data_IF_710812424155
#
_entry.id   IF_710812424155
#
_cell.length_a   1.000
_cell.length_b   1.000
_cell.length_c   1.000
_cell.angle_alpha   90.00
_cell.angle_beta   90.00
_cell.angle_gamma   90.00
#
_symmetry.space_group_name_H-M   'P 1'
#
loop_
_entity.id
_entity.type
_entity.pdbx_description
1 polymer ?
#
# COMPACT_ATOMS: atom_id res chain seq x y z
N UNK A 1 -18.62 45.86 -0.51
CA UNK A 1 -17.54 44.68 -1.35
C UNK A 1 -16.47 44.86 -1.12
N UNK A 2 -15.87 43.65 0.19
CA UNK A 2 -14.86 43.25 0.72
C UNK A 2 -14.65 41.59 0.41
N UNK A 3 -13.99 41.01 -0.53
CA UNK A 3 -13.69 39.82 -0.88
C UNK A 3 -12.33 39.39 0.15
N UNK A 4 -13.23 38.71 1.48
CA UNK A 4 -12.24 37.85 2.78
C UNK A 4 -11.39 37.07 1.87
N UNK A 5 -10.21 36.99 1.82
CA UNK A 5 -9.22 36.19 1.57
C UNK A 5 -9.03 35.04 1.75
N UNK A 6 -10.06 33.70 1.37
CA UNK A 6 -10.06 32.17 1.80
C UNK A 6 -8.50 32.02 1.57
N UNK A 7 -7.61 32.33 2.68
CA UNK A 7 -6.15 31.45 2.83
C UNK A 7 -6.45 29.83 3.29
N UNK A 8 -6.53 29.47 1.73
CA UNK A 8 -6.43 27.79 2.14
C UNK A 8 -4.80 27.61 2.59
N UNK A 9 -4.97 27.38 4.10
CA UNK A 9 -4.13 27.03 5.12
C UNK A 9 -4.15 25.59 4.67
N UNK A 10 -3.57 25.06 3.48
CA UNK A 10 -3.42 23.42 3.26
C UNK A 10 -2.34 22.53 4.24
N UNK A 11 -3.25 22.34 5.45
CA UNK A 11 -2.88 21.16 6.22
C UNK A 11 -2.66 20.32 5.18
N UNK A 12 -1.63 19.76 4.47
CA UNK A 12 -1.42 18.91 3.98
C UNK A 12 -1.30 17.93 4.78
N UNK A 13 -1.98 17.36 5.62
CA UNK A 13 -2.67 16.76 6.74
C UNK A 13 -1.89 15.10 5.93
N UNK A 14 -1.11 14.28 6.40
CA UNK A 14 -0.60 13.27 6.16
C UNK A 14 -1.58 12.22 6.74
N UNK A 15 -2.33 12.36 5.80
CA UNK A 15 -3.72 11.43 6.05
C UNK A 15 -2.91 10.05 5.65
N UNK A 16 -3.72 9.10 6.81
CA UNK A 16 -3.06 7.62 6.70
C UNK A 16 -2.48 7.12 5.34
N UNK A 17 -1.07 7.56 5.71
CA UNK A 17 0.16 6.75 4.41
C UNK A 17 -0.60 6.19 3.34
N UNK A 18 0.07 7.34 1.64
CA UNK A 18 0.02 6.58 0.96
C UNK A 18 0.74 5.83 1.11
N UNK A 19 0.05 4.68 0.54
CA UNK A 19 1.26 3.89 0.41
C UNK A 19 1.06 2.56 -1.09
N UNK A 20 1.46 1.89 -1.65
CA UNK A 20 1.43 1.28 -2.87
C UNK A 20 2.01 0.17 -3.10
N UNK A 21 1.83 -0.87 -3.50
CA UNK A 21 2.30 -2.26 -4.12
C UNK A 21 2.83 -1.93 -5.45
N UNK A 22 4.22 -1.77 -5.40
CA UNK A 22 4.99 -1.75 -6.92
C UNK A 22 5.55 -3.21 -7.07
N UNK A 23 5.10 -3.67 -8.61
CA UNK A 23 5.96 -4.93 -8.64
C UNK A 23 5.51 -6.26 -7.01
N UNK A 24 7.21 -6.37 -6.43
CA UNK A 24 6.82 -7.06 -5.19
C UNK A 24 6.88 -6.42 -4.04
N UNK A 25 7.46 -4.71 -3.81
CA UNK A 25 7.83 -4.46 -3.30
C UNK A 25 6.67 -3.21 -2.45
N UNK A 26 6.42 -2.74 -1.41
CA UNK A 26 5.54 -1.69 -0.49
C UNK A 26 5.88 -0.49 -0.26
N UNK A 27 5.66 0.77 -0.99
CA UNK A 27 6.43 1.83 -1.18
C UNK A 27 5.41 2.52 -0.72
N UNK A 28 5.83 3.86 0.53
CA UNK A 28 4.95 4.81 0.77
C UNK A 28 5.76 5.71 -0.43
N UNK A 29 4.71 6.75 -0.61
CA UNK A 29 5.27 7.79 -0.77
C UNK A 29 4.42 9.00 -0.39
N UNK A 30 4.98 10.53 -0.43
CA UNK A 30 4.70 11.68 -0.23
C UNK A 30 3.37 12.52 -1.22
N UNK A 31 3.36 12.52 -2.46
CA UNK A 31 2.48 13.07 -3.07
C UNK A 31 2.65 12.83 -4.36
N UNK A 32 1.53 12.87 -4.83
CA UNK A 32 1.12 12.37 -6.73
C UNK A 32 0.23 13.16 -7.13
N UNK A 33 1.52 13.60 -8.97
CA UNK A 33 0.89 14.90 -9.01
C UNK A 33 1.06 14.08 -10.61
N UNK A 34 -0.34 14.95 -11.25
CA UNK A 34 -0.93 14.36 -12.75
C UNK A 34 0.19 15.11 -13.50
N UNK A 35 0.99 14.33 -14.12
CA UNK A 35 1.75 15.00 -15.31
C UNK A 35 1.58 14.86 -17.01
N UNK A 36 0.58 13.58 -17.15
CA UNK A 36 -0.43 13.15 -18.20
C UNK A 36 -1.21 12.49 -17.89
N UNK A 37 -2.05 12.22 -18.90
CA UNK A 37 -2.80 11.51 -18.88
C UNK A 37 -2.88 9.94 -18.29
N UNK A 38 -3.19 9.55 -17.39
CA UNK A 38 -2.91 8.55 -16.47
C UNK A 38 -1.63 8.59 -15.76
N UNK A 39 -0.85 9.59 -15.73
CA UNK A 39 0.58 9.00 -15.42
C UNK A 39 1.01 10.05 -14.46
N UNK A 40 1.58 9.57 -13.48
CA UNK A 40 1.73 10.31 -12.05
C UNK A 40 2.96 9.85 -11.78
N UNK A 41 4.05 11.76 -10.76
CA UNK A 41 4.60 11.55 -10.69
C UNK A 41 4.83 11.49 -9.29
N UNK A 42 5.60 10.26 -8.70
CA UNK A 42 5.24 10.58 -7.13
C UNK A 42 6.35 11.11 -6.40
N UNK A 43 6.36 11.78 -5.22
CA UNK A 43 7.23 12.12 -4.49
C UNK A 43 7.67 11.63 -3.10
N UNK A 44 9.12 11.54 -2.70
CA UNK A 44 10.14 11.24 -1.46
C UNK A 44 9.21 9.68 -0.99
N UNK A 45 9.54 8.77 -2.19
CA UNK A 45 9.43 7.48 -2.20
C UNK A 45 10.45 6.90 -0.96
N UNK A 46 10.03 6.52 0.23
CA UNK A 46 10.16 5.60 1.50
C UNK A 46 10.25 3.91 0.75
N UNK A 47 11.03 3.38 1.18
CA UNK A 47 11.25 1.84 0.81
C UNK A 47 11.79 1.26 1.83
N UNK A 48 11.79 -0.17 1.50
CA UNK A 48 12.36 -0.98 2.91
C UNK A 48 12.24 -1.07 4.30
N UNK A 49 11.79 -0.56 4.51
CA UNK A 49 10.60 -0.60 5.91
C UNK A 49 10.85 -2.29 6.33
N UNK A 50 10.19 -2.65 7.90
CA UNK A 50 10.68 -3.61 8.47
C UNK A 50 11.24 -4.55 8.14
N UNK A 51 12.53 -4.26 7.81
CA UNK A 51 13.26 -5.46 7.23
C UNK A 51 13.24 -6.59 6.09
N UNK A 52 12.49 -5.29 4.98
CA UNK A 52 12.36 -5.89 3.66
C UNK A 52 13.03 -5.29 2.77
N UNK A 53 13.97 -6.22 2.14
CA UNK A 53 15.12 -6.06 0.91
C UNK A 53 14.79 -4.81 0.18
N UNK A 54 15.41 -3.97 -0.01
CA UNK A 54 15.40 -3.23 -1.04
C UNK A 54 15.65 -3.77 -2.44
N UNK A 55 13.95 -3.67 -2.88
CA UNK A 55 13.58 -4.45 -4.26
C UNK A 55 14.16 -3.06 -5.66
N UNK A 56 14.58 -3.17 -6.21
CA UNK A 56 14.86 -2.64 -7.65
C UNK A 56 13.88 -2.85 -8.46
N UNK A 57 12.99 -1.58 -8.76
CA UNK A 57 12.08 -1.52 -9.70
C UNK A 57 12.36 -1.15 -11.14
N UNK A 58 11.40 -2.38 -11.76
CA UNK A 58 11.42 -2.18 -13.43
C UNK A 58 10.44 -1.18 -13.89
N UNK A 59 10.90 -0.28 -15.75
CA UNK A 59 9.37 0.07 -15.88
C UNK A 59 8.43 -0.49 -16.01
N UNK A 60 7.60 -0.23 -16.54
CA UNK A 60 6.16 -1.07 -16.56
C UNK A 60 5.36 -2.11 -15.32
N UNK A 61 5.93 -1.97 -14.12
CA UNK A 61 5.49 -3.07 -12.98
C UNK A 61 4.02 -2.35 -13.02
N UNK A 62 3.55 -3.29 -11.96
CA UNK A 62 2.15 -3.17 -11.91
C UNK A 62 2.37 -2.14 -10.51
N UNK A 63 1.49 -1.20 -10.80
CA UNK A 63 1.36 -0.43 -9.43
C UNK A 63 -0.01 -0.63 -8.88
N UNK A 64 -0.49 -0.77 -7.71
CA UNK A 64 -1.67 -0.93 -6.41
C UNK A 64 -1.50 -0.44 -5.87
N UNK A 65 -2.49 0.91 -5.61
CA UNK A 65 -2.96 1.64 -4.71
C UNK A 65 -3.08 1.10 -3.52
N UNK A 66 -3.07 1.10 -2.39
CA UNK A 66 -3.37 0.77 -1.18
C UNK A 66 -4.25 1.55 -0.57
N UNK A 67 -5.44 0.93 -0.25
CA UNK A 67 -6.64 1.71 0.41
C UNK A 67 -6.71 0.94 2.18
N UNK A 68 -8.48 1.93 2.40
CA UNK A 68 -8.55 0.92 3.79
C UNK A 68 -9.18 -0.10 3.12
N UNK A 69 -9.36 -0.72 2.01
CA UNK A 69 -9.72 -2.59 1.64
C UNK A 69 -8.20 -3.47 2.64
N UNK A 70 -7.54 -3.16 3.18
CA UNK A 70 -6.28 -3.34 3.96
C UNK A 70 -6.76 -4.03 5.30
N UNK A 71 -7.06 -5.57 5.08
CA UNK A 71 -7.32 -5.89 6.47
C UNK A 71 -5.97 -6.35 7.39
N UNK A 72 -5.90 -5.23 8.32
CA UNK A 72 -5.04 -5.69 9.07
C UNK A 72 -5.30 -6.12 10.67
N UNK A 73 -4.43 -7.18 11.18
CA UNK A 73 -4.50 -7.69 12.69
C UNK A 73 -3.13 -7.58 13.21
N UNK A 74 -3.44 -7.94 14.45
CA UNK A 74 -2.05 -7.80 15.21
C UNK A 74 -1.50 -9.34 15.41
N UNK A 75 0.14 -9.41 14.92
CA UNK A 75 0.64 -10.70 15.32
C UNK A 75 1.47 -10.33 16.93
N UNK A 76 1.21 -11.52 16.68
CA UNK A 76 2.18 -11.51 18.52
C UNK A 76 3.22 -11.87 18.06
N UNK A 77 4.89 -11.07 18.21
CA UNK A 77 5.90 -12.00 18.00
C UNK A 77 5.98 -13.09 18.36
N UNK A 78 6.58 -14.37 17.58
CA UNK A 78 7.07 -15.68 18.11
C UNK A 78 5.69 -16.54 17.87
N UNK A 79 4.78 -16.41 17.58
CA UNK A 79 3.72 -17.18 17.49
C UNK A 79 3.21 -17.61 16.03
N UNK A 80 2.75 -18.64 15.43
CA UNK A 80 2.53 -18.81 14.39
C UNK A 80 0.83 -18.27 13.70
N UNK A 81 0.60 -18.06 13.38
CA UNK A 81 -0.79 -17.36 12.76
C UNK A 81 -1.36 -17.78 11.11
N UNK A 82 -1.82 -18.00 11.05
CA UNK A 82 -2.84 -19.19 9.36
C UNK A 82 -3.62 -18.33 8.73
N UNK A 83 -3.30 -17.59 8.20
CA UNK A 83 -4.51 -17.07 6.77
C UNK A 83 -5.43 -17.48 6.03
N UNK A 84 -7.11 -17.61 5.99
CA UNK A 84 -6.90 -18.19 4.75
C UNK A 84 -8.07 -17.03 4.23
N UNK A 85 -7.69 -16.20 2.88
CA UNK A 85 -8.61 -15.76 2.11
C UNK A 85 -9.14 -16.47 1.52
N UNK A 86 -10.38 -15.74 1.66
CA UNK A 86 -11.85 -16.60 0.97
C UNK A 86 -12.01 -15.32 -0.47
N UNK A 87 -12.63 -15.98 -1.37
CA UNK A 87 -13.86 -15.16 -2.25
C UNK A 87 -15.07 -14.40 -2.12
N UNK A 88 -15.09 -13.23 -2.16
CA UNK A 88 -16.33 -12.89 -2.15
C UNK A 88 -17.38 -14.10 -2.24
N UNK A 89 -18.47 -14.31 -2.12
CA UNK A 89 -19.66 -15.46 -2.68
C UNK A 89 -18.81 -17.00 -2.47
N UNK A 90 -17.53 -16.85 -1.81
CA UNK A 90 -17.26 -17.92 -1.84
C UNK A 90 -17.23 -19.17 -0.08
N UNK A 91 -17.08 -20.33 0.31
CA UNK A 91 -17.16 -20.61 1.48
C UNK A 91 -15.69 -21.25 1.93
N UNK A 92 -15.41 -20.63 3.83
CA UNK A 92 -14.34 -21.52 3.65
C UNK A 92 -13.81 -22.75 3.69
N UNK A 93 -14.85 -23.74 3.49
CA UNK A 93 -15.13 -24.89 3.27
C UNK A 93 -14.33 -25.33 2.08
N UNK A 94 -14.77 -24.62 0.54
CA UNK A 94 -14.60 -24.75 -0.28
C UNK A 94 -13.52 -23.95 -1.00
N UNK A 95 -12.80 -23.28 -0.54
CA UNK A 95 -11.24 -22.41 -0.66
C UNK A 95 -10.18 -23.32 -0.20
N UNK A 96 -9.24 -24.06 -0.84
CA UNK A 96 -7.81 -24.38 -0.93
C UNK A 96 -7.37 -23.94 -0.09
N UNK A 97 -6.74 -24.16 0.45
CA UNK A 97 -5.80 -23.50 1.88
C UNK A 97 -4.58 -23.23 0.94
N UNK A 98 -3.90 -22.09 0.99
CA UNK A 98 -2.77 -21.63 0.24
C UNK A 98 -2.15 -21.62 1.08
N UNK A 99 -1.05 -22.53 1.23
CA UNK A 99 0.32 -22.27 2.60
C UNK A 99 0.94 -21.60 1.85
N UNK A 100 1.15 -20.10 1.85
CA UNK A 100 2.03 -19.40 2.00
C UNK A 100 3.37 -19.83 2.40
N UNK A 101 4.06 -20.61 1.75
CA UNK A 101 5.23 -20.80 2.18
C UNK A 101 6.16 -20.18 2.50
N UNK A 102 6.77 -19.60 3.98
CA UNK A 102 7.51 -18.67 4.18
C UNK A 102 8.92 -18.14 3.50
N UNK A 103 8.75 -16.48 3.29
CA UNK A 103 9.83 -16.46 3.07
C UNK A 103 11.33 -16.67 3.49
N UNK A 104 12.41 -17.28 2.25
CA UNK A 104 13.35 -18.26 2.73
C UNK A 104 14.65 -17.13 3.48
N UNK A 105 15.18 -17.16 4.24
CA UNK A 105 16.15 -16.49 4.75
C UNK A 105 17.15 -15.55 3.43
#
# INVERSE_FOLDING_TARGET
>A
MTEEGFTSTNVSTINVSNLALVGKGIVKFQSAELIDKNKYKLSNLIRGQEGTKEYQHTAGEKFVLLDDSIISFEVQRGKKFYLKAVTYGDSLENTEVKVMNSFSN
#
